data_IF_925974130625
#
_entry.id   IF_925974130625
#
_cell.length_a   1.000
_cell.length_b   1.000
_cell.length_c   1.000
_cell.angle_alpha   90.00
_cell.angle_beta   90.00
_cell.angle_gamma   90.00
#
_symmetry.space_group_name_H-M   'P 1'
#
loop_
_entity.id
_entity.type
_entity.pdbx_description
1 polymer ?
#
# COMPACT_ATOMS: atom_id res chain seq x y z
N UNK A 1 4.38 -7.22 -13.54
CA UNK A 1 5.66 -7.22 -12.46
C UNK A 1 4.67 -7.39 -11.29
N UNK A 2 4.70 -7.49 -10.16
CA UNK A 2 4.75 -7.97 -9.00
C UNK A 2 5.55 -7.31 -8.53
N UNK A 3 4.41 -5.95 -7.42
CA UNK A 3 5.54 -5.33 -5.94
C UNK A 3 4.66 -5.67 -4.74
N UNK A 4 5.40 -6.30 -3.85
CA UNK A 4 5.18 -5.68 -2.30
C UNK A 4 5.08 -4.19 -1.84
N UNK A 5 4.27 -3.87 -1.61
CA UNK A 5 4.36 -2.49 -0.60
C UNK A 5 4.03 -2.27 0.84
N UNK A 6 4.74 -2.25 1.61
CA UNK A 6 4.58 -1.94 3.07
C UNK A 6 4.82 -0.65 3.49
N UNK A 7 3.45 -0.02 4.50
CA UNK A 7 3.58 0.92 4.83
C UNK A 7 3.76 0.41 6.54
N UNK A 8 4.65 1.14 7.21
CA UNK A 8 5.28 1.43 8.45
C UNK A 8 4.27 2.15 8.92
N UNK A 9 3.44 2.47 9.88
CA UNK A 9 2.84 3.23 10.81
C UNK A 9 3.76 4.43 11.46
N UNK A 10 3.37 5.73 11.69
CA UNK A 10 4.22 6.35 13.01
C UNK A 10 3.73 6.42 14.00
N UNK A 11 3.98 7.27 14.75
CA UNK A 11 3.62 7.31 15.98
C UNK A 11 1.93 8.00 16.29
N UNK A 12 1.52 8.38 15.43
CA UNK A 12 0.39 8.68 14.76
C UNK A 12 -0.48 8.00 14.06
N UNK A 13 0.13 6.96 13.32
CA UNK A 13 -0.84 6.34 12.74
C UNK A 13 -2.32 5.70 13.13
N UNK A 14 -2.23 5.18 13.88
CA UNK A 14 -3.88 4.52 14.70
C UNK A 14 -4.23 6.03 14.08
N UNK A 15 -4.20 7.25 14.94
CA UNK A 15 -4.91 8.47 15.24
C UNK A 15 -5.09 8.77 13.97
N UNK A 16 -4.79 9.02 12.95
CA UNK A 16 -4.80 9.52 11.65
C UNK A 16 -5.82 8.89 10.61
N UNK A 17 -5.54 7.31 11.03
CA UNK A 17 -6.14 6.49 10.20
C UNK A 17 -7.42 6.73 9.75
N UNK A 18 -8.55 7.06 10.73
CA UNK A 18 -10.07 6.93 10.32
C UNK A 18 -10.10 8.48 9.88
N UNK A 19 -9.47 9.67 9.94
CA UNK A 19 -9.83 10.69 8.79
C UNK A 19 -8.80 10.42 7.38
N UNK A 20 -8.22 9.57 7.48
CA UNK A 20 -7.14 9.65 6.51
C UNK A 20 -7.92 8.51 5.53
N UNK A 21 -8.29 7.78 6.17
CA UNK A 21 -8.86 6.42 5.20
C UNK A 21 -9.69 6.30 4.15
N UNK A 22 -10.79 7.77 3.82
CA UNK A 22 -11.44 7.36 2.82
C UNK A 22 -10.64 7.85 1.10
N UNK A 23 -9.75 8.96 1.39
CA UNK A 23 -8.77 9.41 0.42
C UNK A 23 -7.90 7.88 0.34
N UNK A 24 -7.08 7.31 0.71
CA UNK A 24 -6.58 6.29 0.85
C UNK A 24 -7.22 5.18 -0.26
N UNK A 25 -8.58 4.98 0.21
CA UNK A 25 -9.25 3.71 -0.38
C UNK A 25 -9.50 4.42 -1.82
N UNK A 26 -10.08 5.49 -1.98
CA UNK A 26 -9.95 6.57 -3.74
C UNK A 26 -8.70 6.30 -4.19
N UNK A 27 -7.45 6.24 -3.61
CA UNK A 27 -6.56 6.10 -4.37
C UNK A 27 -6.14 4.89 -4.50
N UNK A 28 -6.42 3.41 -3.86
CA UNK A 28 -6.30 2.53 -4.08
C UNK A 28 -6.95 1.91 -4.82
N UNK A 29 -8.56 2.47 -4.69
CA UNK A 29 -9.58 1.26 -5.44
C UNK A 29 -9.60 1.27 -6.70
N UNK A 30 -9.06 2.50 -7.45
CA UNK A 30 -8.60 2.29 -9.01
C UNK A 30 -8.20 0.47 -9.67
N UNK A 31 -6.92 0.53 -8.60
CA UNK A 31 -6.22 -0.09 -8.99
C UNK A 31 -6.98 -1.89 -8.25
N UNK A 32 -7.07 -1.96 -7.55
CA UNK A 32 -8.12 -2.62 -7.46
C UNK A 32 -9.32 -3.36 -8.01
N UNK A 33 -10.19 -2.36 -8.73
CA UNK A 33 -10.69 -2.50 -9.57
C UNK A 33 -10.40 -2.97 -10.98
N UNK A 34 -9.35 -2.53 -10.97
CA UNK A 34 -8.49 -3.00 -12.41
C UNK A 34 -8.15 -4.32 -12.78
N UNK A 35 -8.35 -4.91 -11.57
CA UNK A 35 -7.24 -6.03 -11.47
C UNK A 35 -6.13 -6.14 -11.43
N UNK A 36 -5.45 -5.01 -10.82
CA UNK A 36 -3.97 -5.00 -10.25
C UNK A 36 -3.60 -5.06 -8.95
N UNK A 37 -4.44 -5.46 -8.79
CA UNK A 37 -4.12 -5.55 -6.80
C UNK A 37 -4.54 -6.94 -6.45
N UNK A 38 -3.27 -7.59 -6.15
CA UNK A 38 -3.91 -9.11 -5.91
C UNK A 38 -4.27 -9.13 -4.28
N UNK A 39 -4.33 -8.28 -3.45
CA UNK A 39 -4.33 -8.52 -1.89
C UNK A 39 -4.05 -6.71 -1.42
N UNK A 40 -4.37 -6.29 -0.45
CA UNK A 40 -4.20 -5.11 0.49
C UNK A 40 -5.11 -4.84 1.98
N UNK A 41 -4.46 -4.86 2.68
CA UNK A 41 -4.81 -4.50 4.12
C UNK A 41 -4.18 -3.99 5.07
N UNK A 42 -4.52 -4.25 6.27
CA UNK A 42 -3.87 -3.44 7.59
C UNK A 42 -3.35 -5.08 8.50
N UNK A 43 -1.86 -4.77 8.62
CA UNK A 43 -1.81 -5.79 9.83
C UNK A 43 -2.36 -5.66 10.54
N UNK A 44 -2.84 -6.79 11.32
CA UNK A 44 -3.97 -6.47 12.62
C UNK A 44 -2.91 -6.88 13.66
N UNK A 45 -2.04 -6.65 14.09
CA UNK A 45 -0.99 -5.99 15.27
C UNK A 45 -1.12 -4.05 15.10
N UNK A 46 -1.89 -3.54 14.30
CA UNK A 46 -1.39 -2.17 13.66
C UNK A 46 -0.03 -1.63 13.39
N UNK A 47 0.52 -2.47 13.09
CA UNK A 47 2.02 -1.43 12.96
C UNK A 47 1.84 -1.17 11.27
N UNK A 48 1.17 -1.62 10.61
CA UNK A 48 1.23 -0.49 9.49
C UNK A 48 0.11 -1.43 8.06
N UNK A 49 0.75 -1.68 6.78
CA UNK A 49 -0.37 -1.96 5.68
C UNK A 49 0.68 -3.29 4.78
N UNK A 50 0.23 -3.87 4.13
CA UNK A 50 0.97 -4.58 3.01
C UNK A 50 -0.13 -4.36 1.74
N UNK A 51 0.21 -3.95 0.79
CA UNK A 51 -0.30 -4.61 -0.83
C UNK A 51 0.72 -5.18 -1.67
N UNK A 52 -0.22 -6.08 -2.12
CA UNK A 52 0.75 -7.07 -3.50
C UNK A 52 0.01 -6.10 -4.99
N UNK A 53 0.71 -5.76 -5.62
CA UNK A 53 -0.27 -4.85 -6.81
C UNK A 53 0.98 -5.38 -7.92
N UNK A 54 0.40 -5.36 -9.15
CA UNK A 54 0.86 -5.82 -10.47
C UNK A 54 1.16 -4.73 -11.12
N UNK A 55 2.36 -4.00 -11.69
CA UNK A 55 2.63 -2.66 -12.11
C UNK A 55 3.77 -3.03 -12.99
N UNK A 56 3.91 -2.31 -14.31
CA UNK A 56 4.50 -2.03 -15.22
C UNK A 56 6.05 -2.22 -14.48
N UNK A 57 6.54 -1.51 -13.92
CA UNK A 57 7.77 -1.89 -13.42
C UNK A 57 7.95 -1.22 -12.00
N UNK A 58 9.01 -0.69 -11.45
CA UNK A 58 9.53 -0.64 -9.79
C UNK A 58 8.73 0.99 -10.20
N UNK A 59 9.14 1.50 -11.21
CA UNK A 59 9.11 3.32 -11.08
C UNK A 59 7.36 3.56 -10.69
N UNK A 60 7.11 2.67 -11.47
CA UNK A 60 4.84 2.82 -11.23
C UNK A 60 4.73 2.57 -10.12
N UNK A 61 5.02 1.26 -9.24
CA UNK A 61 4.89 0.78 -7.85
C UNK A 61 5.29 2.00 -7.03
N UNK A 62 6.21 2.49 -7.23
CA UNK A 62 6.85 3.90 -6.33
C UNK A 62 5.89 4.84 -6.19
N UNK A 63 5.72 5.43 -7.48
CA UNK A 63 5.25 6.35 -7.42
C UNK A 63 3.44 6.30 -7.39
N UNK A 64 3.11 4.81 -7.03
CA UNK A 64 1.98 4.74 -6.64
C UNK A 64 1.92 4.70 -4.97
N UNK A 65 2.85 4.15 -4.68
CA UNK A 65 2.71 4.19 -2.95
C UNK A 65 3.50 5.22 -2.59
N UNK A 66 4.01 6.02 -3.20
CA UNK A 66 4.07 7.49 -2.95
C UNK A 66 3.31 8.48 -2.15
N UNK A 67 2.02 8.56 -3.28
CA UNK A 67 1.05 9.69 -3.92
C UNK A 67 -0.37 8.84 -2.99
N UNK A 68 0.41 7.70 -2.09
CA UNK A 68 -0.99 6.83 -1.14
C UNK A 68 -1.16 7.98 0.08
N UNK A 69 -2.41 8.59 0.02
CA UNK A 69 -2.79 9.60 1.08
C UNK A 69 -2.11 8.99 2.94
N UNK A 70 -2.19 7.91 2.61
CA UNK A 70 -1.57 7.76 3.83
C UNK A 70 0.13 7.75 4.18
N UNK A 71 0.67 8.01 3.18
CA UNK A 71 2.27 8.24 3.14
C UNK A 71 2.26 9.99 3.13
N UNK A 72 1.44 10.54 2.36
CA UNK A 72 1.14 12.24 2.15
C UNK A 72 0.65 12.87 3.51
N UNK A 73 0.16 12.38 4.11
CA UNK A 73 -0.59 12.97 5.44
C UNK A 73 -0.20 11.98 6.86
N UNK A 74 1.08 11.10 6.96
CA UNK A 74 1.80 11.00 7.65
C UNK A 74 1.18 9.50 8.81
N UNK A 75 0.56 8.91 8.16
CA UNK A 75 0.00 7.82 8.71
C UNK A 75 1.43 6.80 8.83
N UNK A 76 1.46 6.84 7.57
CA UNK A 76 3.23 5.58 7.07
C UNK A 76 4.48 6.86 7.29
N UNK A 77 4.95 6.18 8.41
CA UNK A 77 6.53 7.23 8.03
C UNK A 77 7.64 6.63 7.58
N UNK A 78 7.19 5.50 6.81
CA UNK A 78 8.17 4.44 6.10
C UNK A 78 7.41 4.04 4.75
N UNK A 79 7.85 3.50 3.89
CA UNK A 79 7.09 2.72 3.01
C UNK A 79 8.46 1.93 2.01
N UNK A 80 8.43 0.28 2.03
CA UNK A 80 9.03 -0.27 1.30
C UNK A 80 8.11 -0.69 -0.07
N UNK A 81 9.23 -0.82 -1.17
CA UNK A 81 8.44 -1.27 -2.49
C UNK A 81 9.39 -2.60 -2.96
N UNK A 82 9.07 -3.54 -2.87
CA UNK A 82 10.00 -4.28 -3.26
C UNK A 82 9.34 -5.53 -4.53
N UNK A 83 10.17 -5.93 -5.00
CA UNK A 83 9.96 -6.53 -6.14
C UNK A 83 9.71 -7.98 -5.67
N UNK A 84 8.97 -8.82 -6.58
CA UNK A 84 8.15 -10.02 -5.93
C UNK A 84 7.83 -10.91 -7.12
N UNK A 85 7.95 -12.22 -6.79
CA UNK A 85 7.29 -13.00 -7.74
C UNK A 85 6.81 -14.55 -7.03
N UNK A 86 5.99 -14.42 -7.55
CA UNK A 86 5.22 -16.06 -6.95
C UNK A 86 4.78 -16.57 -7.50
N UNK A 87 5.32 -17.89 -6.86
CA UNK A 87 5.73 -18.72 -6.88
C UNK A 87 4.50 -20.03 -6.72
N UNK A 88 4.31 -19.89 -5.09
CA UNK A 88 2.87 -20.71 -4.71
C UNK A 88 1.84 -19.44 -4.34
N UNK A 89 0.13 -20.30 -4.10
CA UNK A 89 0.16 -21.44 -5.09
C UNK A 89 0.39 -21.25 -6.88
N UNK A 90 0.72 -22.66 -7.11
CA UNK A 90 0.87 -22.61 -8.78
C UNK A 90 -0.83 -22.16 -9.38
#
# INVERSE_FOLDING_TARGET
MLFVIIGHDGPNGAALRPTVRPRHLAHARPVAESGKMLIGGPFTDGSGSLIIVDMENEAAALEFANNDPYVREGVFERVEVKPFRKVLPE
#
